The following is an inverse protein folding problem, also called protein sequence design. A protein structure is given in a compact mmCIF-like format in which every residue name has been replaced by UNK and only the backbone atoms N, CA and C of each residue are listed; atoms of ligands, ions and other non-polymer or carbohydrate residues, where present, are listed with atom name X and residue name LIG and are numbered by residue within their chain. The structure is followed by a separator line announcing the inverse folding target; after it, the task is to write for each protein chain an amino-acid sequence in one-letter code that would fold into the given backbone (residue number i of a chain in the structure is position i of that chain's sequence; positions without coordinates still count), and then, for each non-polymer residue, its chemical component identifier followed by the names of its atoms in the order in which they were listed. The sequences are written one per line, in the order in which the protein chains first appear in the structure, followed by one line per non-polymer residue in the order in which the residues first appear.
data_IF_601987797377
#
_entry.id   IF_601987797377
#
_cell.length_a   1.000
_cell.length_b   1.000
_cell.length_c   1.000
_cell.angle_alpha   90.00
_cell.angle_beta   90.00
_cell.angle_gamma   90.00
#
_symmetry.space_group_name_H-M   'P 1'
#
loop_
_entity.id
_entity.type
_entity.pdbx_description
1 polymer ?
#
# COMPACT_ATOMS: atom_id res chain seq x y z
N UNK A 1 -16.06 -15.55 2.67
CA UNK A 1 -14.45 -14.87 2.33
C UNK A 1 -15.05 -13.11 1.55
N UNK A 2 -14.36 -11.98 2.07
CA UNK A 2 -14.46 -11.19 1.01
C UNK A 2 -13.19 -10.69 0.42
N UNK A 3 -13.37 -11.12 -0.89
CA UNK A 3 -12.31 -10.88 -2.27
C UNK A 3 -11.50 -9.57 -1.76
N UNK A 4 -10.12 -9.39 -2.19
CA UNK A 4 -9.83 -7.62 -2.26
C UNK A 4 -11.21 -6.81 -3.19
N UNK A 5 -11.29 -7.74 -4.56
CA UNK A 5 -11.71 -6.40 -5.10
C UNK A 5 -12.97 -5.83 -4.26
N UNK A 6 -13.80 -6.57 -3.86
CA UNK A 6 -15.05 -6.87 -2.55
C UNK A 6 -14.32 -5.53 -1.59
N UNK A 7 -13.28 -5.61 -0.91
CA UNK A 7 -12.79 -4.74 0.49
C UNK A 7 -12.43 -3.03 -0.41
N UNK A 8 -11.80 -3.48 -1.40
CA UNK A 8 -11.86 -2.02 -2.49
C UNK A 8 -12.69 -1.26 -2.35
N UNK A 9 -13.99 -2.25 -3.40
CA UNK A 9 -15.26 -1.45 -3.31
C UNK A 9 -15.65 -0.63 -2.42
N UNK A 10 -15.82 -2.07 -1.01
CA UNK A 10 -16.47 -1.11 -0.05
C UNK A 10 -15.65 0.10 0.96
N UNK A 11 -14.26 -0.03 0.55
CA UNK A 11 -13.64 1.45 0.66
C UNK A 11 -14.07 2.56 -0.15
N UNK A 12 -13.99 2.20 -1.52
CA UNK A 12 -14.59 3.32 -1.87
C UNK A 12 -16.10 4.12 -1.66
N UNK A 13 -16.74 3.03 -1.69
CA UNK A 13 -18.35 3.76 -1.11
C UNK A 13 -18.28 4.40 -0.17
N UNK A 14 -17.33 3.58 0.81
CA UNK A 14 -17.23 4.55 2.28
C UNK A 14 -16.66 5.99 2.26
N UNK A 15 -15.66 5.92 1.16
CA UNK A 15 -15.18 7.22 1.13
C UNK A 15 -16.31 8.07 0.53
N UNK A 16 -16.60 8.11 -1.00
CA UNK A 16 -17.80 8.72 -1.23
C UNK A 16 -18.99 9.07 -0.35
N UNK A 17 -19.23 8.27 0.61
CA UNK A 17 -20.36 8.29 1.44
C UNK A 17 -20.15 9.63 2.46
N UNK A 18 -18.77 10.25 2.41
CA UNK A 18 -18.06 10.71 3.42
C UNK A 18 -17.50 12.17 2.60
N UNK A 19 -17.94 12.23 1.11
CA UNK A 19 -17.28 13.18 0.36
C UNK A 19 -16.09 13.18 0.53
N UNK A 20 -15.65 12.34 0.48
CA UNK A 20 -13.89 12.08 0.08
C UNK A 20 -13.63 10.91 -1.10
N UNK A 21 -12.94 11.15 -1.66
CA UNK A 21 -11.93 10.49 -2.67
C UNK A 21 -11.80 9.46 -2.62
N UNK A 22 -12.24 8.41 -3.40
CA UNK A 22 -11.48 7.03 -3.57
C UNK A 22 -10.16 6.82 -4.09
N UNK A 23 -9.40 5.85 -4.07
CA UNK A 23 -8.24 5.30 -4.31
C UNK A 23 -7.72 4.14 -4.70
N UNK A 24 -7.37 3.70 -5.68
CA UNK A 24 -7.15 2.21 -5.78
C UNK A 24 -5.53 2.39 -5.97
N UNK A 25 -5.06 1.50 -5.23
CA UNK A 25 -3.63 0.89 -5.36
C UNK A 25 -3.65 -0.18 -6.23
N UNK A 26 -3.26 -0.74 -7.39
CA UNK A 26 -3.17 -2.25 -8.37
C UNK A 26 -1.68 -2.29 -8.86
N UNK A 27 -2.11 -3.51 -9.14
CA UNK A 27 -0.74 -4.63 -9.83
C UNK A 27 0.32 -3.87 -8.87
N UNK A 28 0.03 -4.56 -7.84
CA UNK A 28 1.35 -4.95 -6.88
C UNK A 28 2.71 -5.62 -7.32
N UNK A 29 3.80 -5.17 -7.40
CA UNK A 29 4.94 -6.09 -7.86
C UNK A 29 6.32 -5.79 -6.53
N UNK A 30 6.25 -6.98 -5.83
CA UNK A 30 7.28 -7.15 -4.81
C UNK A 30 8.96 -8.11 -5.28
N UNK A 31 9.88 -7.04 -5.22
CA UNK A 31 10.75 -7.34 -5.36
C UNK A 31 11.67 -8.31 -4.01
N UNK A 32 12.07 -9.22 -3.81
CA UNK A 32 12.51 -9.06 -2.28
C UNK A 32 14.36 -9.08 -2.22
N UNK A 33 14.64 -9.07 -1.63
CA UNK A 33 16.15 -8.66 -1.03
C UNK A 33 16.63 -9.13 0.41
N UNK A 34 17.66 -9.49 0.64
CA UNK A 34 18.05 -9.88 2.15
C UNK A 34 17.69 -9.21 2.82
N UNK A 35 17.50 -8.26 3.31
CA UNK A 35 17.29 -6.70 3.87
C UNK A 35 16.41 -5.74 3.85
N UNK A 36 15.24 -6.52 2.28
CA UNK A 36 14.78 -4.99 2.08
C UNK A 36 13.62 -5.84 0.56
N UNK A 37 12.61 -4.81 0.60
CA UNK A 37 11.66 -5.23 -0.61
C UNK A 37 11.31 -4.20 -0.93
N UNK A 38 11.45 -4.21 -2.70
CA UNK A 38 11.60 -3.34 -3.76
C UNK A 38 9.50 -2.99 -3.44
N UNK A 39 8.86 -2.21 -3.59
CA UNK A 39 7.44 -2.52 -3.78
C UNK A 39 7.63 -1.32 -4.73
N UNK A 40 6.51 -1.44 -5.78
CA UNK A 40 6.04 -1.04 -6.99
C UNK A 40 4.06 -0.65 -7.03
N UNK A 41 3.77 -0.19 -7.74
CA UNK A 41 2.30 -0.26 -7.48
C UNK A 41 2.29 0.74 -8.53
N UNK A 42 0.64 0.57 -9.30
CA UNK A 42 -0.12 1.49 -9.92
C UNK A 42 -1.41 2.27 -8.80
N UNK A 43 -1.29 3.91 -9.26
CA UNK A 43 -2.28 4.44 -8.54
C UNK A 43 -3.47 4.79 -9.60
N UNK A 44 -4.38 4.55 -9.13
CA UNK A 44 -6.18 5.25 -9.72
C UNK A 44 -6.88 6.17 -8.26
N UNK A 45 -7.19 7.41 -8.46
CA UNK A 45 -7.83 8.02 -7.85
C UNK A 45 -9.12 8.71 -8.74
N UNK A 46 -10.31 8.27 -7.98
CA UNK A 46 -11.31 9.46 -8.06
C UNK A 46 -12.32 10.22 -7.09
N UNK A 47 -12.40 11.46 -7.58
CA UNK A 47 -12.20 12.45 -8.72
C UNK A 47 -10.73 12.79 -8.68
N UNK A 48 -9.69 13.09 -7.60
CA UNK A 48 -8.47 13.48 -7.54
C UNK A 48 -7.56 12.51 -6.87
N UNK A 49 -6.60 12.20 -7.59
CA UNK A 49 -5.28 11.16 -7.26
C UNK A 49 -4.38 11.93 -6.09
N UNK A 50 -3.98 11.16 -5.21
CA UNK A 50 -3.26 11.34 -4.38
C UNK A 50 -1.89 11.24 -4.76
N UNK A 51 -0.85 12.16 -3.84
CA UNK A 51 0.51 13.17 -4.07
C UNK A 51 1.06 12.63 -3.36
N UNK A 52 0.51 11.69 -1.99
CA UNK A 52 1.83 10.97 -1.20
C UNK A 52 1.01 10.08 -0.77
N UNK A 53 1.91 8.83 -0.55
CA UNK A 53 1.39 7.70 0.56
C UNK A 53 2.51 7.21 1.54
N UNK A 54 1.64 6.33 2.20
CA UNK A 54 2.73 5.60 3.32
C UNK A 54 2.54 3.91 2.94
N UNK A 55 3.75 3.52 2.66
CA UNK A 55 3.95 1.99 2.98
C UNK A 55 4.38 2.15 4.11
N UNK A 56 2.90 0.74 4.67
CA UNK A 56 2.87 -0.12 5.99
C UNK A 56 3.16 -1.26 5.92
N UNK A 57 3.89 -1.79 6.95
CA UNK A 57 4.58 -3.01 6.95
C UNK A 57 4.58 -3.86 7.95
N UNK A 58 4.41 -5.22 8.15
CA UNK A 58 4.91 -6.09 9.69
C UNK A 58 5.19 -7.68 9.36
N UNK A 59 5.31 -8.20 10.47
CA UNK A 59 5.34 -9.84 9.93
C UNK A 59 3.60 -10.25 10.20
N UNK A 60 2.74 -9.72 10.30
CA UNK A 60 1.76 -9.85 10.38
C UNK A 60 0.36 -9.25 9.48
N UNK A 61 -0.33 -9.70 8.85
CA UNK A 61 -1.49 -9.34 8.08
C UNK A 61 -2.21 -8.04 9.23
N UNK A 62 -1.85 -8.18 10.20
CA UNK A 62 -2.98 -7.42 11.17
C UNK A 62 -1.62 -6.45 11.78
N UNK A 63 -0.43 -6.42 11.82
CA UNK A 63 0.57 -5.79 12.63
C UNK A 63 1.27 -5.37 11.75
N UNK A 64 0.93 -4.49 10.78
CA UNK A 64 1.58 -3.48 9.87
C UNK A 64 2.24 -2.11 11.03
N UNK A 65 2.97 -2.45 11.77
CA UNK A 65 3.59 -1.52 12.54
C UNK A 65 4.68 -0.15 12.05
N UNK A 66 5.13 -0.54 11.05
CA UNK A 66 6.43 0.26 10.19
C UNK A 66 6.07 1.07 9.58
N UNK A 67 6.40 1.80 9.00
CA UNK A 67 5.76 3.10 8.47
C UNK A 67 6.78 4.03 7.28
N UNK A 68 6.53 4.17 5.44
CA UNK A 68 7.71 4.92 5.00
C UNK A 68 6.72 5.27 4.58
N UNK A 69 6.73 7.09 4.64
CA UNK A 69 6.13 7.81 3.70
C UNK A 69 7.06 7.92 1.80
N UNK A 70 5.86 7.63 0.79
CA UNK A 70 6.85 7.84 -0.37
C UNK A 70 5.70 8.98 -1.20
N UNK A 71 6.42 9.49 -2.35
CA UNK A 71 6.47 10.44 -3.44
C UNK A 71 4.80 8.99 -4.51
N UNK A 72 3.98 9.91 -5.63
CA UNK A 72 3.78 9.17 -6.48
C UNK A 72 5.07 8.52 -7.39
N UNK A 73 5.85 9.37 -7.56
CA UNK A 73 7.04 8.82 -8.28
C UNK A 73 7.30 7.61 -8.20
N UNK A 74 7.74 7.58 -6.83
CA UNK A 74 8.09 6.14 -6.17
C UNK A 74 6.90 4.82 -5.72
N UNK A 75 6.13 5.41 -5.58
CA UNK A 75 4.80 4.43 -5.69
C UNK A 75 5.00 3.73 -7.10
N UNK A 76 5.34 4.62 -8.32
CA UNK A 76 5.20 3.90 -10.29
C UNK A 76 6.74 3.50 -10.19
N UNK A 77 7.78 4.19 -9.88
CA UNK A 77 8.71 3.47 -10.16
C UNK A 77 9.26 2.18 -9.14
N UNK A 78 9.05 2.48 -8.19
CA UNK A 78 9.32 1.58 -7.10
C UNK A 78 10.25 1.51 -5.65
N UNK A 79 10.04 1.57 -4.60
CA UNK A 79 10.35 1.95 -3.93
C UNK A 79 11.14 0.94 -2.90
N UNK A 80 12.39 1.03 -2.39
CA UNK A 80 13.01 0.23 -1.38
C UNK A 80 12.62 0.47 -0.16
N UNK A 81 12.08 -0.49 0.60
CA UNK A 81 11.77 -0.29 2.03
C UNK A 81 13.09 -1.82 2.37
N UNK A 82 14.01 -1.31 3.52
CA UNK A 82 14.83 -1.62 4.24
C UNK A 82 14.74 -2.18 5.70
N UNK A 83 15.61 -2.73 6.30
CA UNK A 83 15.52 -2.84 7.77
C UNK A 83 14.79 -3.99 8.01
N UNK A 84 14.42 -4.84 6.92
CA UNK A 84 13.66 -6.48 7.15
C UNK A 84 14.36 -7.30 7.42
N UNK A 85 13.71 -8.04 8.33
CA UNK A 85 14.80 -9.19 8.73
C UNK A 85 15.13 -10.23 7.39
N UNK A 86 16.74 -10.98 7.34
CA UNK A 86 16.32 -12.19 6.22
C UNK A 86 15.26 -12.89 6.65
N UNK A 87 15.69 -14.18 5.24
CA UNK A 87 14.67 -15.04 5.36
C UNK A 87 12.89 -15.48 5.39
N UNK A 88 12.07 -13.71 6.19
CA UNK A 88 11.05 -13.42 6.79
C UNK A 88 10.30 -12.94 5.65
N UNK A 89 8.93 -13.90 6.32
CA UNK A 89 7.57 -13.31 5.60
C UNK A 89 7.13 -11.49 6.25
N UNK A 90 6.70 -10.63 5.53
CA UNK A 90 6.95 -9.67 5.62
C UNK A 90 5.16 -9.03 4.45
N UNK A 91 4.17 -8.77 5.50
CA UNK A 91 3.32 -8.28 4.71
C UNK A 91 2.89 -6.81 4.74
N UNK A 92 2.85 -6.08 3.27
CA UNK A 92 2.43 -4.64 3.17
C UNK A 92 1.37 -4.46 2.48
N UNK A 93 1.40 -2.79 2.86
CA UNK A 93 0.28 -2.22 1.71
C UNK A 93 0.72 -0.87 2.15
N UNK A 94 0.10 -0.08 1.20
CA UNK A 94 -0.29 1.26 0.42
C UNK A 94 -1.62 1.94 1.04
N UNK A 95 -1.03 2.89 1.55
CA UNK A 95 -2.26 4.29 1.88
C UNK A 95 -2.31 5.55 1.93
N UNK A 96 -2.79 5.92 0.29
CA UNK A 96 -2.64 7.58 0.80
C UNK A 96 -2.68 8.41 2.01
N UNK A 97 -2.02 9.48 1.89
CA UNK A 97 -1.64 10.14 3.07
C UNK A 97 -1.82 11.88 2.64
N UNK A 98 -1.86 11.99 1.56
CA UNK A 98 -2.30 13.47 1.06
C UNK A 98 -3.17 13.38 -0.70
N UNK A 99 -3.91 13.65 -0.74
CA UNK A 99 -4.81 14.95 0.10
C UNK A 99 -5.56 13.99 1.02
N UNK A 100 -5.79 14.54 2.22
CA UNK A 100 -6.41 14.48 3.84
C UNK A 100 -8.57 13.89 2.62
N UNK A 101 -8.74 14.07 1.94
CA UNK A 101 -9.81 13.13 1.18
C UNK A 101 -9.24 12.49 0.66
N UNK A 102 -8.50 12.03 0.34
CA UNK A 102 -8.15 10.47 0.19
C UNK A 102 -7.51 9.75 0.83
N UNK A 103 -7.66 10.00 2.42
CA UNK A 103 -6.93 8.91 3.34
C UNK A 103 -8.29 8.68 3.60
N UNK A 104 -7.99 6.95 3.98
CA UNK A 104 -9.11 5.81 4.61
C UNK A 104 -8.84 5.34 3.27
N UNK A 105 -8.70 5.21 1.79
CA UNK A 105 -8.74 3.97 1.24
C UNK A 105 -7.34 3.23 1.63
N UNK A 106 -7.22 1.46 1.04
CA UNK A 106 -6.20 0.69 1.31
C UNK A 106 -5.64 0.26 -0.09
N UNK A 107 -4.81 0.02 0.06
CA UNK A 107 -4.50 -0.92 -1.05
C UNK A 107 -4.97 -2.89 -0.28
N UNK A 108 -4.80 -3.85 -1.51
CA UNK A 108 -4.69 -4.98 -0.98
C UNK A 108 -3.32 -5.05 -0.25
N UNK A 109 -3.02 -6.11 0.89
CA UNK A 109 -2.19 -6.49 1.65
C UNK A 109 -1.21 -7.99 0.83
N UNK A 110 0.15 -6.91 0.48
CA UNK A 110 0.43 -7.83 -0.52
C UNK A 110 1.86 -8.93 0.60
N UNK A 111 2.49 -9.47 0.06
CA UNK A 111 3.35 -10.25 0.72
C UNK A 111 4.40 -11.14 0.22
N UNK A 112 5.51 -10.76 0.94
CA UNK A 112 6.76 -11.31 0.34
C UNK A 112 7.66 -11.69 1.22
N UNK A 113 8.73 -12.85 0.99
CA UNK A 113 9.58 -13.15 2.14
C UNK A 113 11.45 -12.62 1.46
N UNK A 114 11.55 -12.30 1.94
CA UNK A 114 12.83 -11.49 1.99
C UNK A 114 13.91 -13.16 1.57
N UNK A 115 15.21 -12.59 1.16
CA UNK A 115 16.01 -13.43 0.57
C UNK A 115 17.22 -14.11 1.95
N UNK A 116 17.82 -15.20 1.71
CA UNK A 116 18.69 -15.31 2.86
C UNK A 116 19.85 -14.04 2.12
#
# INVERSE_FOLDING_TARGET
PRTWFNQCVKNAIDQYKNGDNAFYARDGTLTPAATSIKLRMLGSGHPASPTKYDIVWGTSKTALINTQSISQADLSGGKDITGMPKSTKIFLQVRPSDPPACVGSRSGIYYAKTTA
#
